data_IF_168616033589
#
_entry.id   IF_168616033589
#
_cell.length_a   1.000
_cell.length_b   1.000
_cell.length_c   1.000
_cell.angle_alpha   90.00
_cell.angle_beta   90.00
_cell.angle_gamma   90.00
#
_symmetry.space_group_name_H-M   'P 1'
#
loop_
_entity.id
_entity.type
_entity.pdbx_description
1 polymer ?
#
# COMPACT_ATOMS: atom_id res chain seq x y z
N UNK A 1 13.33 -4.92 3.23
CA UNK A 1 14.05 -5.57 2.61
C UNK A 1 14.92 -4.31 1.99
N UNK A 2 16.26 -5.32 1.92
CA UNK A 2 17.30 -3.82 1.74
C UNK A 2 17.37 -4.21 0.50
N UNK A 3 16.62 -4.17 -0.50
CA UNK A 3 17.01 -3.98 -1.63
C UNK A 3 17.83 -4.65 -2.68
N UNK A 4 18.66 -5.80 -1.91
CA UNK A 4 19.80 -6.21 -2.39
C UNK A 4 19.95 -7.39 -2.90
N UNK A 5 18.84 -8.94 -2.11
CA UNK A 5 18.67 -9.36 -1.97
C UNK A 5 17.03 -9.96 -2.94
N UNK A 6 17.43 -10.31 -3.97
CA UNK A 6 15.84 -10.96 -4.84
C UNK A 6 15.84 -12.36 -4.32
N UNK A 7 14.18 -12.61 -4.09
CA UNK A 7 13.57 -14.28 -4.53
C UNK A 7 13.02 -14.59 -5.59
N UNK A 8 13.33 -15.77 -6.13
CA UNK A 8 12.74 -16.08 -7.39
C UNK A 8 11.26 -16.48 -7.10
N UNK A 9 10.34 -15.46 -7.78
CA UNK A 9 9.10 -15.56 -7.89
C UNK A 9 8.59 -16.33 -8.77
N UNK A 10 9.08 -16.55 -9.95
CA UNK A 10 8.91 -17.63 -11.04
C UNK A 10 9.88 -18.28 -11.65
N UNK A 11 9.82 -19.60 -11.99
CA UNK A 11 10.60 -20.40 -12.87
C UNK A 11 10.48 -20.36 -14.23
N UNK A 12 11.33 -20.55 -14.98
CA UNK A 12 11.14 -20.71 -16.32
C UNK A 12 10.26 -20.89 -16.88
N UNK A 13 9.42 -19.72 -18.11
CA UNK A 13 7.93 -19.65 -18.50
C UNK A 13 8.25 -19.30 -19.34
N UNK A 14 7.16 -19.82 -20.75
CA UNK A 14 6.81 -19.90 -22.23
C UNK A 14 6.11 -18.68 -22.35
N UNK A 15 5.58 -18.24 -21.07
CA UNK A 15 4.52 -16.81 -21.18
C UNK A 15 5.57 -15.78 -21.45
N UNK A 16 4.78 -14.56 -21.90
CA UNK A 16 5.20 -13.40 -22.49
C UNK A 16 5.29 -12.52 -20.88
N UNK A 17 4.16 -12.64 -19.97
CA UNK A 17 4.14 -12.22 -18.81
C UNK A 17 3.86 -12.91 -17.76
N UNK A 18 4.03 -12.14 -16.28
CA UNK A 18 4.15 -13.14 -14.93
C UNK A 18 2.80 -11.72 -13.85
N UNK A 19 2.35 -12.50 -13.73
CA UNK A 19 1.14 -11.91 -12.45
C UNK A 19 1.58 -12.18 -11.06
N UNK A 20 2.37 -11.52 -10.52
CA UNK A 20 2.87 -11.66 -8.92
C UNK A 20 1.44 -11.12 -7.79
N UNK A 21 0.61 -12.64 -7.31
CA UNK A 21 -0.32 -12.54 -6.57
C UNK A 21 -0.07 -12.29 -5.41
N UNK A 22 1.43 -12.07 -5.37
CA UNK A 22 1.58 -11.71 -3.55
C UNK A 22 2.10 -10.89 -3.41
N UNK A 23 2.37 -9.81 -4.82
CA UNK A 23 2.96 -8.53 -4.54
C UNK A 23 2.34 -7.69 -4.07
N UNK A 24 2.48 -6.93 -2.98
CA UNK A 24 2.60 -6.17 -2.43
C UNK A 24 1.85 -6.28 -0.80
N UNK A 25 1.76 -7.83 -0.83
CA UNK A 25 1.84 -8.22 0.61
C UNK A 25 2.71 -7.83 1.91
N UNK A 26 2.02 -7.28 2.34
CA UNK A 26 2.55 -6.14 3.77
C UNK A 26 3.88 -5.64 3.35
N UNK A 27 4.01 -4.86 2.38
CA UNK A 27 4.65 -3.83 1.42
C UNK A 27 4.04 -2.82 0.71
N UNK A 28 4.96 -1.61 0.03
CA UNK A 28 4.68 -0.09 -0.48
C UNK A 28 5.10 -0.50 -1.89
N UNK A 29 6.24 -1.40 -1.97
CA UNK A 29 6.71 -1.30 -3.12
C UNK A 29 7.29 -2.36 -3.21
N UNK A 30 7.72 -2.72 -4.33
CA UNK A 30 8.41 -4.45 -4.68
C UNK A 30 8.93 -3.92 -5.67
N UNK A 31 10.28 -4.69 -6.33
CA UNK A 31 11.49 -4.29 -7.29
C UNK A 31 12.17 -5.58 -7.88
N UNK A 32 11.32 -5.90 -9.22
CA UNK A 32 11.52 -7.17 -10.03
C UNK A 32 12.68 -6.74 -10.65
N UNK A 33 13.39 -8.22 -10.84
CA UNK A 33 14.31 -8.16 -11.75
C UNK A 33 14.36 -9.29 -13.03
N UNK A 34 14.12 -9.67 -14.30
CA UNK A 34 14.10 -10.17 -15.28
C UNK A 34 15.56 -11.03 -15.72
N UNK A 35 15.55 -12.68 -15.81
CA UNK A 35 16.47 -13.26 -16.68
C UNK A 35 15.79 -13.68 -17.99
N UNK A 36 16.22 -13.33 -19.28
CA UNK A 36 16.24 -14.33 -20.32
C UNK A 36 16.34 -15.88 -20.38
N UNK A 37 15.49 -17.05 -20.59
CA UNK A 37 16.41 -18.57 -20.16
C UNK A 37 16.10 -18.62 -22.54
N UNK A 38 17.01 -19.15 -22.56
CA UNK A 38 17.56 -19.76 -23.78
C UNK A 38 17.50 -21.76 -23.88
N UNK A 39 17.34 -22.49 -24.02
CA UNK A 39 17.56 -24.07 -23.69
C UNK A 39 18.07 -23.93 -22.22
N UNK A 40 19.36 -24.77 -21.93
CA UNK A 40 19.97 -24.28 -20.30
C UNK A 40 20.52 -23.14 -19.86
N UNK A 41 20.40 -22.09 -20.80
CA UNK A 41 21.48 -20.87 -20.58
C UNK A 41 20.55 -19.68 -20.11
N UNK A 42 20.92 -19.33 -19.05
CA UNK A 42 20.34 -18.04 -18.39
C UNK A 42 21.64 -16.56 -18.95
N UNK A 43 20.23 -16.04 -19.42
CA UNK A 43 21.33 -14.05 -19.35
C UNK A 43 21.49 -13.71 -17.77
N UNK A 44 21.94 -12.27 -18.26
CA UNK A 44 22.59 -11.61 -16.91
C UNK A 44 21.17 -11.08 -16.66
N UNK A 45 21.01 -10.96 -15.59
CA UNK A 45 19.69 -9.50 -14.81
C UNK A 45 19.39 -8.36 -15.76
N UNK A 46 18.00 -8.41 -15.99
CA UNK A 46 17.43 -7.08 -16.64
C UNK A 46 17.87 -6.04 -15.21
N UNK A 47 17.76 -4.69 -15.85
CA UNK A 47 17.40 -3.29 -15.10
C UNK A 47 16.45 -3.77 -14.15
N UNK A 48 16.80 -3.55 -13.07
CA UNK A 48 16.07 -3.23 -12.10
C UNK A 48 14.28 -2.43 -12.01
N UNK A 49 13.51 -3.06 -11.98
CA UNK A 49 11.86 -2.00 -12.27
C UNK A 49 11.31 -2.15 -10.88
N UNK A 50 10.99 -1.61 -10.25
CA UNK A 50 10.49 -1.04 -8.55
C UNK A 50 9.21 -0.31 -9.07
N UNK A 51 8.00 -1.46 -8.22
CA UNK A 51 6.79 -0.93 -8.45
C UNK A 51 6.36 -0.19 -7.53
N UNK A 52 5.77 0.40 -7.24
CA UNK A 52 5.13 0.91 -5.83
C UNK A 52 3.42 0.43 -6.14
N UNK A 53 3.06 0.60 -4.78
CA UNK A 53 1.60 0.24 -4.27
C UNK A 53 0.79 1.51 -4.61
N UNK A 54 0.11 2.09 -5.60
CA UNK A 54 -0.31 2.96 -6.25
C UNK A 54 -1.84 3.21 -5.31
N UNK A 55 -2.47 1.60 -5.39
CA UNK A 55 -3.68 1.52 -4.69
C UNK A 55 -3.74 1.43 -3.84
N UNK A 56 -2.54 1.80 -2.21
CA UNK A 56 -2.89 2.08 -1.02
C UNK A 56 -3.75 3.54 -1.04
N UNK A 57 -4.94 2.55 -0.62
CA UNK A 57 -6.12 3.50 0.20
C UNK A 57 -5.88 3.73 1.40
N UNK A 58 -5.81 5.22 2.10
CA UNK A 58 -5.49 5.39 3.31
C UNK A 58 -7.31 6.02 3.84
N UNK A 59 -8.14 5.33 4.31
CA UNK A 59 -9.04 5.43 4.92
C UNK A 59 -9.19 6.23 6.35
N UNK A 60 -9.61 7.56 6.60
CA UNK A 60 -9.40 7.89 7.83
C UNK A 60 -10.07 7.65 8.96
N UNK A 61 -9.65 7.16 9.89
CA UNK A 61 -10.38 6.68 11.40
C UNK A 61 -11.47 7.96 12.20
N UNK A 62 -12.89 7.33 12.30
CA UNK A 62 -13.36 8.42 13.17
C UNK A 62 -12.31 8.33 14.50
N UNK A 63 -12.91 9.55 15.22
CA UNK A 63 -12.01 9.47 16.61
C UNK A 63 -12.97 8.70 17.86
N UNK A 64 -13.76 8.05 17.68
CA UNK A 64 -15.00 7.41 18.62
C UNK A 64 -13.90 6.04 19.29
N UNK A 65 -13.96 6.37 20.79
CA UNK A 65 -13.72 5.56 21.46
C UNK A 65 -11.97 6.13 21.88
N UNK A 66 -11.58 7.26 20.80
CA UNK A 66 -10.15 7.60 21.12
C UNK A 66 -9.79 8.39 22.68
N UNK A 67 -8.59 8.24 23.04
CA UNK A 67 -8.39 9.05 24.74
C UNK A 67 -7.30 9.72 23.90
N UNK A 68 -6.85 10.89 24.71
CA UNK A 68 -5.68 11.99 24.46
C UNK A 68 -5.18 12.28 25.76
N UNK A 69 -3.93 11.82 25.84
CA UNK A 69 -2.77 12.37 26.66
C UNK A 69 -1.57 13.48 26.39
N UNK A 70 -1.33 14.28 27.45
CA UNK A 70 -0.54 14.77 26.46
C UNK A 70 0.60 15.35 27.72
N UNK A 71 1.62 15.03 27.65
CA UNK A 71 3.10 15.48 28.70
C UNK A 71 2.65 16.97 29.64
N UNK A 72 1.96 17.79 29.33
CA UNK A 72 1.68 19.45 29.58
C UNK A 72 0.29 19.56 28.42
N UNK A 73 -0.37 20.29 29.46
CA UNK A 73 -1.55 20.78 29.22
C UNK A 73 -1.96 22.07 29.78
N UNK A 74 -2.53 23.25 28.82
CA UNK A 74 -2.70 24.56 28.91
C UNK A 74 -4.07 24.59 29.50
N UNK A 75 -4.97 25.33 29.70
CA UNK A 75 -6.50 25.72 30.22
C UNK A 75 -6.67 26.89 30.40
N UNK A 76 -6.05 27.86 29.58
CA UNK A 76 -6.20 29.25 29.47
C UNK A 76 -6.45 29.63 28.20
N UNK A 77 -8.05 30.52 28.28
CA UNK A 77 -8.52 31.07 27.00
C UNK A 77 -8.68 30.24 25.99
N UNK A 78 -8.37 30.51 24.59
CA UNK A 78 -8.62 29.27 23.58
C UNK A 78 -7.67 28.08 23.43
N UNK A 79 -6.39 27.96 24.63
CA UNK A 79 -5.81 26.85 24.59
C UNK A 79 -6.03 25.73 25.68
N UNK A 80 -6.51 24.73 25.14
CA UNK A 80 -7.09 23.39 25.73
C UNK A 80 -6.57 22.30 26.28
N UNK A 81 -7.18 21.47 26.90
CA UNK A 81 -6.55 20.23 27.10
C UNK A 81 -6.16 19.27 25.99
N UNK A 82 -5.22 18.00 25.87
CA UNK A 82 -5.21 17.15 24.72
C UNK A 82 -6.36 16.46 24.01
N UNK A 83 -7.62 16.29 24.77
CA UNK A 83 -8.82 15.65 23.64
C UNK A 83 -9.05 16.83 22.90
N UNK A 84 -8.91 18.70 22.72
CA UNK A 84 -9.20 19.02 21.96
C UNK A 84 -8.66 19.26 20.63
N UNK A 85 -7.15 18.26 20.82
CA UNK A 85 -6.69 17.94 19.13
C UNK A 85 -7.05 16.53 18.52
N UNK A 86 -7.87 15.81 19.52
CA UNK A 86 -8.71 14.70 18.69
C UNK A 86 -10.70 15.13 18.62
N UNK A 87 -10.71 16.33 18.82
CA UNK A 87 -12.63 16.43 19.10
C UNK A 87 -13.37 16.28 17.11
N UNK A 88 -12.52 16.39 16.24
CA UNK A 88 -12.87 17.08 14.92
C UNK A 88 -13.12 18.01 14.78
N UNK A 89 -12.57 19.43 15.68
CA UNK A 89 -12.92 20.57 15.61
C UNK A 89 -11.44 21.21 15.51
N UNK A 90 -10.96 21.53 14.32
CA UNK A 90 -9.86 22.71 13.82
C UNK A 90 -9.94 24.08 14.05
N UNK A 91 -10.79 24.49 15.07
CA UNK A 91 -11.32 25.78 15.92
C UNK A 91 -10.72 25.81 17.48
N UNK A 92 -10.50 24.59 18.00
CA UNK A 92 -10.07 24.54 19.20
C UNK A 92 -8.66 23.93 19.28
N UNK A 93 -7.80 23.93 20.08
CA UNK A 93 -6.16 23.37 20.07
C UNK A 93 -5.83 22.83 20.96
N UNK A 94 -5.07 21.96 21.27
CA UNK A 94 -4.31 21.28 22.22
C UNK A 94 -3.26 22.52 22.31
N UNK A 95 -2.57 22.67 23.92
CA UNK A 95 -1.09 23.68 23.87
C UNK A 95 -0.84 23.23 25.04
N UNK A 96 0.64 22.79 24.82
CA UNK A 96 1.54 22.20 26.03
C UNK A 96 1.31 23.89 26.83
N UNK A 97 1.63 23.47 28.24
CA UNK A 97 1.86 24.49 29.15
C UNK A 97 2.86 25.51 28.92
N UNK A 98 2.28 26.76 29.12
CA UNK A 98 2.75 28.06 28.33
C UNK A 98 2.82 28.70 29.87
N UNK A 99 2.04 28.99 30.28
CA UNK A 99 1.26 29.87 31.84
C UNK A 99 1.89 29.24 33.25
N UNK A 100 2.33 30.05 34.03
CA UNK A 100 3.10 29.96 35.27
C UNK A 100 4.51 29.04 35.02
N UNK A 101 5.12 29.57 34.18
CA UNK A 101 6.43 29.07 34.10
C UNK A 101 6.88 27.59 33.13
N UNK A 102 5.54 27.46 32.94
CA UNK A 102 5.47 26.61 31.90
C UNK A 102 6.39 26.39 30.61
N UNK A 103 7.27 27.06 30.11
CA UNK A 103 7.87 26.99 28.89
C UNK A 103 8.94 25.72 29.00
N UNK A 104 9.05 25.06 27.91
CA UNK A 104 10.33 23.83 27.78
C UNK A 104 11.45 24.36 27.17
N UNK A 105 12.30 24.72 27.66
CA UNK A 105 13.45 24.99 26.61
C UNK A 105 14.00 24.29 25.89
N UNK A 106 13.97 22.89 26.27
CA UNK A 106 14.42 21.77 25.30
C UNK A 106 13.53 21.00 24.93
N UNK A 107 12.76 21.25 23.81
CA UNK A 107 11.71 20.70 23.55
C UNK A 107 12.02 19.08 23.08
N UNK A 108 13.41 19.23 22.30
CA UNK A 108 13.83 17.62 22.25
C UNK A 108 13.95 16.71 22.69
N UNK A 109 14.44 17.17 24.33
CA UNK A 109 14.11 16.41 25.47
C UNK A 109 13.04 16.41 26.42
N UNK A 110 12.01 17.03 26.44
CA UNK A 110 11.28 17.22 27.21
C UNK A 110 10.14 16.03 27.08
N UNK A 111 9.67 14.98 27.65
CA UNK A 111 8.48 14.58 27.71
C UNK A 111 7.40 15.24 27.58
N UNK A 112 7.57 16.67 28.73
CA UNK A 112 5.94 17.43 28.88
C UNK A 112 5.60 18.06 27.17
N UNK A 113 6.28 17.66 26.57
CA UNK A 113 5.74 18.06 24.95
C UNK A 113 5.14 16.68 24.34
N UNK A 114 5.18 15.56 24.61
CA UNK A 114 4.24 14.29 23.93
C UNK A 114 3.54 14.31 24.19
N UNK A 115 2.37 14.15 23.16
CA UNK A 115 1.31 13.59 22.70
C UNK A 115 0.76 12.47 22.66
N UNK A 116 0.00 11.18 23.48
CA UNK A 116 -0.23 10.25 22.82
C UNK A 116 -2.05 9.97 22.65
N UNK A 117 -2.14 9.12 21.41
CA UNK A 117 -3.29 8.52 21.42
C UNK A 117 -3.61 7.09 21.55
N UNK A 118 -4.19 6.87 22.47
CA UNK A 118 -5.39 5.37 22.40
C UNK A 118 -6.36 5.12 21.65
N UNK A 119 -6.10 4.39 21.17
CA UNK A 119 -7.44 4.40 19.67
C UNK A 119 -8.55 3.25 20.32
N UNK A 120 -8.17 3.04 21.50
CA UNK A 120 -9.02 1.97 22.05
C UNK A 120 -9.43 0.57 21.61
N UNK A 121 -8.58 0.46 20.66
CA UNK A 121 -8.37 -1.38 19.86
C UNK A 121 -6.59 -1.02 18.88
N UNK A 122 -6.69 -2.10 18.89
CA UNK A 122 -5.24 -2.18 17.99
C UNK A 122 -6.21 -1.84 16.28
N UNK A 123 -5.49 -1.25 15.46
CA UNK A 123 -5.46 -0.94 13.94
C UNK A 123 -4.31 -0.64 13.43
N UNK A 124 -4.35 -0.94 12.19
CA UNK A 124 -3.57 -1.27 11.56
C UNK A 124 -3.38 0.02 10.59
N UNK A 125 -2.80 0.96 10.63
CA UNK A 125 -2.76 1.95 10.09
C UNK A 125 -0.91 2.80 9.25
N UNK A 126 -1.24 3.19 8.11
CA UNK A 126 -0.36 3.39 6.75
C UNK A 126 0.08 5.25 7.02
N UNK A 127 -0.48 5.91 7.75
CA UNK A 127 -0.26 7.56 7.48
C UNK A 127 -0.82 8.06 8.93
N UNK A 128 -0.02 9.50 9.29
CA UNK A 128 -0.58 9.80 10.80
C UNK A 128 -1.00 11.50 9.86
N UNK A 129 -1.75 12.09 10.33
CA UNK A 129 -1.97 13.63 10.12
C UNK A 129 -2.08 14.78 11.47
N UNK A 130 -1.08 15.62 11.10
CA UNK A 130 -0.82 16.51 12.01
C UNK A 130 -1.67 17.84 11.15
N UNK A 131 -2.28 18.64 12.11
CA UNK A 131 -3.29 19.89 11.65
C UNK A 131 -2.97 20.77 12.40
N UNK A 132 -2.04 21.78 12.34
CA UNK A 132 -1.25 22.92 12.70
C UNK A 132 -2.53 23.71 13.25
N UNK A 133 -2.49 24.61 14.15
CA UNK A 133 -2.90 25.74 14.67
C UNK A 133 -3.41 26.54 13.34
N UNK A 134 -4.95 27.13 12.89
CA UNK A 134 -4.95 27.97 11.86
C UNK A 134 -5.24 29.11 12.81
N UNK A 135 -5.93 29.33 13.17
CA UNK A 135 -6.60 30.69 13.85
C UNK A 135 -5.44 31.87 13.99
N UNK A 136 -6.00 32.72 14.13
CA UNK A 136 -5.24 33.62 14.18
C UNK A 136 -3.64 34.42 13.42
N UNK A 137 -2.49 34.92 13.99
CA UNK A 137 -1.16 35.15 12.99
C UNK A 137 -0.38 33.90 13.80
N UNK A 138 -0.77 33.91 15.47
CA UNK A 138 0.70 33.21 15.75
C UNK A 138 0.88 32.01 15.50
N UNK A 139 1.89 31.24 15.45
CA UNK A 139 2.57 30.24 15.06
C UNK A 139 3.06 29.14 15.98
N UNK A 140 3.12 30.33 17.19
CA UNK A 140 3.54 29.48 18.30
C UNK A 140 3.33 27.37 18.63
N UNK A 141 4.40 26.99 18.43
CA UNK A 141 4.46 25.42 19.40
C UNK A 141 3.68 24.61 17.35
N UNK A 142 3.92 25.05 16.79
CA UNK A 142 3.48 24.08 15.03
C UNK A 142 5.17 23.45 15.09
N UNK A 143 4.55 22.02 15.08
CA UNK A 143 5.49 20.91 15.00
C UNK A 143 6.29 21.06 12.98
N UNK A 144 7.88 21.37 13.61
CA UNK A 144 8.66 21.33 12.32
C UNK A 144 9.56 20.00 12.27
N UNK A 145 9.94 19.39 13.60
CA UNK A 145 10.66 18.20 13.49
C UNK A 145 9.78 17.28 14.15
N UNK A 146 9.89 16.67 14.36
CA UNK A 146 8.97 15.05 14.96
C UNK A 146 9.46 13.42 15.01
N UNK A 147 9.36 12.82 16.12
CA UNK A 147 9.14 11.37 15.83
C UNK A 147 7.86 11.05 16.40
N UNK A 148 7.34 9.91 15.81
CA UNK A 148 6.40 8.86 15.46
C UNK A 148 6.80 7.93 16.27
N UNK A 149 6.16 7.18 17.84
CA UNK A 149 6.36 5.85 18.29
C UNK A 149 4.97 5.01 18.11
N UNK A 150 5.04 3.76 18.74
CA UNK A 150 4.14 3.38 18.31
C UNK A 150 3.78 2.20 19.83
N UNK A 151 2.98 1.41 20.09
CA UNK A 151 2.64 0.53 21.34
C UNK A 151 1.66 -0.06 20.48
N UNK A 152 1.48 -1.80 20.64
CA UNK A 152 0.31 -2.45 20.79
C UNK A 152 -0.51 -2.63 21.81
N UNK A 153 0.01 -2.26 23.44
CA UNK A 153 -0.59 -2.55 24.34
C UNK A 153 -1.46 -1.15 24.85
N UNK A 154 -2.44 -1.24 25.88
CA UNK A 154 -3.17 -0.54 26.44
C UNK A 154 -2.07 0.47 27.23
N UNK A 155 -1.47 0.47 28.13
CA UNK A 155 -0.54 0.85 28.82
C UNK A 155 0.67 0.37 28.73
N UNK A 156 1.54 1.17 29.60
CA UNK A 156 3.03 1.24 29.96
C UNK A 156 3.85 2.15 29.10
N UNK A 157 4.93 1.86 29.17
CA UNK A 157 5.89 2.85 28.43
C UNK A 157 6.99 1.95 27.09
N UNK A 158 6.30 0.71 26.43
CA UNK A 158 6.67 0.25 26.13
C UNK A 158 6.57 0.76 24.46
N UNK A 159 6.58 2.10 24.64
CA UNK A 159 6.87 2.56 22.62
C UNK A 159 8.20 2.22 22.14
N UNK A 160 8.02 1.84 20.63
CA UNK A 160 9.34 1.64 19.54
C UNK A 160 9.04 2.73 18.52
N UNK A 161 10.12 3.16 17.98
CA UNK A 161 10.24 3.88 16.64
C UNK A 161 9.03 3.74 16.13
N UNK A 162 8.51 4.64 15.13
CA UNK A 162 7.85 3.94 14.38
C UNK A 162 8.90 5.06 12.75
N UNK A 163 8.75 6.32 13.08
CA UNK A 163 9.34 6.63 11.85
C UNK A 163 9.23 8.57 12.82
N UNK A 164 10.56 9.21 11.84
CA UNK A 164 10.76 10.60 12.17
C UNK A 164 11.53 11.50 10.91
N UNK A 165 11.03 12.91 10.94
CA UNK A 165 11.04 12.98 10.19
C UNK A 165 11.35 15.22 10.31
N UNK A 166 10.70 16.01 9.31
CA UNK A 166 10.73 17.27 9.58
C UNK A 166 9.33 17.67 8.78
N UNK A 167 8.65 18.49 8.78
CA UNK A 167 7.78 19.24 7.78
C UNK A 167 7.86 20.68 8.13
N UNK A 168 7.63 21.63 6.77
CA UNK A 168 7.56 22.92 6.70
C UNK A 168 7.48 23.83 7.70
N UNK A 169 7.78 24.75 8.17
CA UNK A 169 7.70 25.91 9.09
C UNK A 169 6.11 26.62 8.92
N UNK A 170 5.58 25.99 8.73
CA UNK A 170 4.16 26.29 8.04
C UNK A 170 2.62 26.27 8.76
N UNK A 171 1.56 26.48 8.09
CA UNK A 171 0.04 26.11 8.69
C UNK A 171 -0.15 25.00 7.83
N UNK A 172 0.34 24.62 7.22
CA UNK A 172 -0.26 23.85 6.27
C UNK A 172 -0.14 21.78 6.96
N UNK A 173 -1.65 21.88 6.53
CA UNK A 173 -1.63 20.00 7.05
C UNK A 173 -0.26 19.52 6.59
N UNK A 174 0.34 18.57 8.24
CA UNK A 174 1.22 17.59 8.00
C UNK A 174 0.67 16.45 7.48
N UNK A 175 1.86 15.75 6.86
CA UNK A 175 1.55 13.80 6.88
C UNK A 175 2.92 13.04 7.15
N UNK A 176 2.68 12.30 7.91
CA UNK A 176 3.84 11.04 7.63
C UNK A 176 3.41 9.77 7.31
N UNK A 177 3.57 9.72 6.60
CA UNK A 177 3.57 7.95 5.75
C UNK A 177 4.77 7.19 6.22
N UNK A 178 4.09 5.59 6.32
CA UNK A 178 4.86 4.60 6.72
C UNK A 178 4.27 3.09 6.51
N UNK A 179 5.07 2.06 7.11
CA UNK A 179 4.65 1.06 6.37
C UNK A 179 3.61 0.43 7.38
N UNK A 180 2.44 -0.48 6.89
CA UNK A 180 1.65 -0.58 7.51
C UNK A 180 2.04 -1.25 8.80
N UNK A 181 1.35 -0.80 9.73
CA UNK A 181 1.46 -0.99 11.60
C UNK A 181 0.51 -1.05 12.29
N UNK A 182 0.75 -2.21 12.92
CA UNK A 182 -0.38 -2.46 14.13
C UNK A 182 -0.42 -1.97 15.45
N UNK A 183 -0.99 -1.16 15.97
CA UNK A 183 -1.31 -0.62 17.22
C UNK A 183 -2.15 -0.29 17.76
N UNK A 184 -2.12 -0.15 19.30
CA UNK A 184 -3.18 0.61 19.89
C UNK A 184 -3.04 1.95 20.07
N UNK A 185 -1.71 2.15 20.54
CA UNK A 185 -1.34 3.83 20.83
C UNK A 185 -0.46 4.30 20.13
N UNK A 186 -0.44 5.58 19.30
CA UNK A 186 0.45 6.38 18.64
C UNK A 186 0.76 7.70 19.79
N UNK A 187 2.01 7.93 19.58
CA UNK A 187 2.78 9.06 20.67
C UNK A 187 3.20 9.90 18.99
N UNK A 188 3.74 10.90 19.32
CA UNK A 188 4.27 12.04 18.68
C UNK A 188 5.18 12.76 19.67
N UNK A 189 6.30 13.08 19.17
CA UNK A 189 7.52 13.53 20.31
C UNK A 189 7.24 14.73 19.31
N UNK A 190 7.59 15.94 19.47
CA UNK A 190 8.02 17.38 18.80
C UNK A 190 10.13 17.50 19.21
N UNK A 191 10.31 17.28 18.31
CA UNK A 191 12.24 17.54 18.29
C UNK A 191 12.30 19.24 17.70
N UNK A 192 11.53 20.17 16.97
CA UNK A 192 11.67 21.25 17.31
C UNK A 192 10.38 21.88 16.75
N UNK A 193 10.01 23.13 17.17
CA UNK A 193 8.89 23.97 16.81
C UNK A 193 9.45 25.46 16.46
N UNK A 194 8.33 25.64 15.56
CA UNK A 194 7.90 27.11 14.91
C UNK A 194 7.62 28.17 16.11
N UNK A 195 8.33 28.91 16.46
CA UNK A 195 7.15 30.24 17.55
C UNK A 195 7.90 31.56 17.00
N UNK A 196 6.24 32.27 17.65
CA UNK A 196 6.79 33.75 17.33
C UNK A 196 7.66 34.39 17.86
N UNK A 197 8.08 33.90 18.95
CA UNK A 197 9.39 34.92 19.50
C UNK A 197 11.25 34.43 19.21
N UNK A 198 11.85 34.86 19.88
CA UNK A 198 13.18 34.88 19.57
C UNK A 198 13.75 33.57 20.23
N UNK A 199 13.01 33.41 21.01
CA UNK A 199 13.02 31.33 21.91
C UNK A 199 12.39 30.30 21.06
N UNK A 200 12.88 29.81 20.02
CA UNK A 200 12.74 28.86 19.65
C UNK A 200 11.97 27.67 20.16
N UNK A 201 10.97 26.90 19.76
CA UNK A 201 11.36 25.36 20.68
C UNK A 201 10.45 25.13 21.94
N UNK A 202 9.82 25.90 22.62
CA UNK A 202 9.41 26.16 23.50
C UNK A 202 7.92 25.31 24.03
N UNK A 203 6.86 25.69 23.06
CA UNK A 203 5.62 24.70 22.86
C UNK A 203 5.17 24.31 22.25
N UNK A 204 4.23 23.56 21.98
CA UNK A 204 3.73 22.29 21.03
C UNK A 204 2.22 22.88 20.94
N UNK A 205 1.48 22.97 19.76
CA UNK A 205 0.01 22.95 19.84
C UNK A 205 0.08 22.11 18.79
N UNK A 206 -1.09 21.53 18.70
CA UNK A 206 -2.19 21.19 17.35
C UNK A 206 -3.79 21.11 17.85
N UNK A 207 -4.29 21.87 16.31
CA UNK A 207 -5.78 21.80 16.07
C UNK A 207 -5.99 20.34 16.23
N UNK A 208 -5.38 19.29 15.32
CA UNK A 208 -6.02 17.95 15.10
C UNK A 208 -5.10 17.01 14.93
N UNK A 209 -5.30 15.92 15.26
CA UNK A 209 -4.31 14.52 15.18
C UNK A 209 -5.22 13.68 14.53
N UNK A 210 -4.82 13.15 12.71
CA UNK A 210 -5.41 11.97 12.68
C UNK A 210 -4.81 10.93 12.17
N UNK A 211 -5.39 9.83 12.22
CA UNK A 211 -4.51 8.87 11.81
C UNK A 211 -5.63 8.34 10.63
N UNK A 212 -4.66 7.25 9.38
CA UNK A 212 -5.63 6.49 8.40
C UNK A 212 -5.47 5.63 8.88
N UNK A 213 -6.12 4.63 8.50
CA UNK A 213 -6.34 3.05 8.64
C UNK A 213 -5.44 2.28 7.26
N UNK A 214 -5.05 1.58 7.13
CA UNK A 214 -4.04 0.98 6.24
C UNK A 214 -5.54 0.07 5.44
N UNK A 215 -5.76 0.36 4.28
CA UNK A 215 -6.58 -0.52 3.52
C UNK A 215 -5.84 -1.40 2.48
N UNK A 216 -5.55 -2.33 2.27
CA UNK A 216 -5.20 -3.26 1.73
C UNK A 216 -6.30 -3.47 0.13
N UNK A 217 -5.62 -2.83 -0.74
CA UNK A 217 -6.70 -2.94 -1.85
C UNK A 217 -5.59 -4.07 -2.28
N UNK A 218 -6.35 -5.19 -2.03
CA UNK A 218 -5.85 -6.51 -3.41
C UNK A 218 -6.44 -6.17 -4.08
N UNK A 219 -5.79 -5.94 -5.29
CA UNK A 219 -5.96 -5.76 -6.79
C UNK A 219 -6.75 -6.86 -6.91
N UNK A 220 -7.81 -7.29 -7.52
CA UNK A 220 -8.88 -8.21 -8.35
C UNK A 220 -8.05 -8.25 -9.08
N UNK A 221 -7.29 -9.26 -9.18
CA UNK A 221 -6.40 -9.32 -10.68
C UNK A 221 -6.82 -9.97 -11.42
N UNK A 222 -6.78 -10.43 -12.53
CA UNK A 222 -7.50 -10.94 -13.91
C UNK A 222 -6.57 -12.56 -13.55
N UNK A 223 -7.01 -13.69 -12.89
CA UNK A 223 -6.76 -14.74 -13.09
C UNK A 223 -6.41 -15.61 -14.64
N UNK A 224 -5.48 -15.15 -15.09
CA UNK A 224 -5.32 -15.76 -16.61
C UNK A 224 -4.36 -17.10 -16.67
N UNK A 225 -3.87 -17.68 -15.56
CA UNK A 225 -2.71 -18.78 -15.72
C UNK A 225 -3.81 -20.04 -16.22
N UNK A 226 -4.70 -20.26 -16.43
CA UNK A 226 -5.59 -21.19 -17.24
C UNK A 226 -6.01 -21.08 -18.23
N UNK A 227 -6.21 -20.08 -18.49
CA UNK A 227 -5.98 -19.46 -20.09
C UNK A 227 -4.71 -19.86 -20.85
N UNK A 228 -3.41 -19.08 -19.91
CA UNK A 228 -2.04 -19.16 -20.46
C UNK A 228 -2.07 -20.52 -20.81
N UNK A 229 -2.21 -21.59 -20.03
CA UNK A 229 -2.25 -22.94 -19.92
C UNK A 229 -2.43 -23.77 -21.13
N UNK A 230 -4.31 -23.27 -21.50
CA UNK A 230 -4.95 -24.12 -22.62
C UNK A 230 -4.46 -23.46 -23.83
N UNK A 231 -3.49 -22.20 -23.81
CA UNK A 231 -3.30 -21.63 -25.29
C UNK A 231 -1.69 -22.36 -25.62
N UNK A 232 -0.77 -22.71 -24.58
CA UNK A 232 -0.44 -23.04 -25.07
C UNK A 232 0.16 -24.67 -24.85
N UNK A 233 -0.53 -25.43 -24.62
CA UNK A 233 -1.61 -26.55 -25.18
C UNK A 233 -1.46 -26.65 -26.42
N UNK A 234 -2.39 -26.16 -26.51
CA UNK A 234 -3.29 -25.84 -27.88
C UNK A 234 -1.98 -25.62 -28.98
N UNK A 235 -1.16 -24.34 -28.82
CA UNK A 235 -0.34 -24.53 -29.43
C UNK A 235 1.34 -25.61 -30.26
N UNK A 236 1.27 -26.60 -29.42
CA UNK A 236 2.03 -27.54 -29.39
C UNK A 236 1.28 -28.65 -30.15
N UNK A 237 0.14 -29.06 -29.83
CA UNK A 237 -1.22 -29.91 -30.80
C UNK A 237 -0.69 -30.02 -32.52
N UNK A 238 -0.37 -30.96 -32.49
CA UNK A 238 -0.61 -31.56 -33.70
C UNK A 238 -1.65 -31.94 -34.55
N UNK A 239 -1.82 -30.31 -35.47
CA UNK A 239 -3.46 -30.41 -36.19
C UNK A 239 -3.34 -31.27 -37.53
N UNK A 240 -2.23 -31.86 -37.86
CA UNK A 240 -2.30 -32.50 -39.11
C UNK A 240 -2.86 -34.32 -39.31
N UNK A 241 -3.38 -34.37 -38.25
CA UNK A 241 -4.49 -35.50 -38.42
C UNK A 241 -6.51 -35.39 -38.52
N UNK A 242 -5.93 -33.71 -38.15
CA UNK A 242 -7.47 -33.43 -38.05
C UNK A 242 -8.10 -32.70 -39.44
N UNK A 243 -9.50 -32.40 -39.84
CA UNK A 243 -10.04 -31.79 -40.78
C UNK A 243 -10.06 -30.29 -40.83
N UNK A 244 -10.25 -29.28 -41.67
CA UNK A 244 -9.54 -28.37 -42.55
C UNK A 244 -10.52 -27.65 -41.55
N UNK A 245 -11.81 -28.06 -42.08
CA UNK A 245 -12.99 -26.92 -41.18
C UNK A 245 -12.63 -27.50 -39.44
N UNK A 246 -12.41 -28.26 -38.68
CA UNK A 246 -12.50 -28.02 -37.50
C UNK A 246 -11.13 -27.13 -36.91
N UNK A 247 -9.63 -27.61 -37.49
CA UNK A 247 -8.58 -26.92 -37.36
C UNK A 247 -8.71 -25.59 -37.74
N UNK A 248 -9.60 -25.24 -38.79
CA UNK A 248 -9.82 -23.25 -38.94
C UNK A 248 -10.77 -22.85 -37.37
N UNK A 249 -11.81 -23.21 -37.18
CA UNK A 249 -12.32 -22.99 -36.05
C UNK A 249 -11.75 -23.41 -34.58
N UNK A 250 -10.80 -24.23 -34.43
CA UNK A 250 -9.62 -24.44 -33.19
C UNK A 250 -9.01 -23.02 -33.41
N UNK A 251 -8.56 -22.80 -34.39
CA UNK A 251 -6.98 -21.66 -34.20
C UNK A 251 -7.98 -20.53 -34.49
N UNK A 252 -9.48 -19.89 -35.03
CA UNK A 252 -9.51 -19.22 -34.61
C UNK A 252 -10.18 -18.71 -32.84
N UNK A 253 -10.79 -19.82 -32.17
CA UNK A 253 -10.25 -19.59 -30.70
C UNK A 253 -9.18 -19.42 -30.36
N UNK A 254 -8.05 -20.46 -30.34
CA UNK A 254 -6.48 -19.68 -30.11
C UNK A 254 -6.60 -18.89 -30.04
N UNK A 255 -6.67 -17.79 -31.53
CA UNK A 255 -6.39 -16.44 -31.38
C UNK A 255 -7.30 -15.40 -30.65
N UNK A 256 -8.71 -15.90 -30.51
CA UNK A 256 -9.24 -15.36 -29.49
C UNK A 256 -8.93 -15.18 -27.87
N UNK A 257 -8.52 -16.46 -27.73
CA UNK A 257 -7.72 -16.27 -26.27
C UNK A 257 -6.93 -15.55 -26.19
N UNK A 258 -5.96 -15.81 -26.91
CA UNK A 258 -4.76 -14.76 -27.55
C UNK A 258 -5.10 -13.48 -26.79
N UNK A 259 -6.15 -12.76 -27.53
CA UNK A 259 -6.61 -11.48 -27.78
C UNK A 259 -6.66 -11.63 -26.48
N UNK A 260 -7.65 -11.67 -25.58
CA UNK A 260 -8.04 -11.69 -24.22
C UNK A 260 -6.77 -11.51 -22.86
N UNK A 261 -5.67 -12.55 -23.24
CA UNK A 261 -4.74 -12.61 -22.55
C UNK A 261 -3.58 -11.13 -23.15
N UNK A 262 -3.65 -10.64 -23.92
CA UNK A 262 -3.04 -9.28 -24.62
C UNK A 262 -3.36 -8.23 -23.96
N UNK A 263 -4.81 -8.75 -23.22
CA UNK A 263 -5.49 -6.79 -22.51
C UNK A 263 -4.44 -7.23 -20.92
N UNK A 264 -4.36 -7.81 -20.48
CA UNK A 264 -3.80 -8.26 -18.90
C UNK A 264 -4.46 -7.88 -17.53
N UNK A 265 -4.34 -6.69 -17.19
CA UNK A 265 -5.30 -6.67 -16.05
C UNK A 265 -6.37 -5.83 -16.45
N UNK A 266 -6.06 -5.20 -17.46
CA UNK A 266 -7.84 -4.89 -18.22
C UNK A 266 -9.17 -6.07 -18.70
N UNK A 267 -8.27 -7.25 -18.58
CA UNK A 267 -9.37 -8.38 -19.37
C UNK A 267 -10.67 -8.46 -17.62
N UNK A 268 -11.66 -8.64 -17.81
CA UNK A 268 -12.73 -8.93 -17.33
C UNK A 268 -12.39 -10.48 -17.39
N UNK A 269 -12.34 -10.85 -15.95
CA UNK A 269 -11.80 -12.10 -15.12
C UNK A 269 -13.50 -13.39 -15.92
N UNK A 270 -14.39 -12.73 -16.22
CA UNK A 270 -15.92 -13.42 -16.75
C UNK A 270 -14.91 -13.77 -18.66
N UNK A 271 -14.31 -12.32 -19.36
CA UNK A 271 -14.40 -13.07 -20.37
C UNK A 271 -12.82 -14.03 -20.71
N UNK A 272 -12.26 -13.70 -19.52
CA UNK A 272 -11.10 -15.03 -19.50
C UNK A 272 -11.81 -16.34 -19.19
N UNK A 273 -12.78 -16.56 -18.35
CA UNK A 273 -13.32 -17.57 -18.19
C UNK A 273 -13.95 -18.29 -19.38
N UNK A 274 -14.66 -17.23 -19.89
CA UNK A 274 -15.16 -17.83 -21.24
C UNK A 274 -14.47 -17.74 -22.65
N UNK A 275 -13.02 -17.22 -22.61
CA UNK A 275 -12.20 -17.49 -23.62
C UNK A 275 -11.66 -18.81 -23.66
N UNK A 276 -11.29 -19.17 -21.99
CA UNK A 276 -10.97 -20.76 -21.53
C UNK A 276 -12.04 -21.68 -22.06
N UNK A 277 -13.25 -21.05 -22.00
CA UNK A 277 -14.52 -22.23 -22.25
C UNK A 277 -14.45 -22.65 -23.90
N UNK A 278 -14.27 -21.88 -24.23
CA UNK A 278 -14.79 -21.72 -25.90
C UNK A 278 -13.44 -22.39 -26.24
N UNK A 279 -12.44 -22.15 -25.83
CA UNK A 279 -10.87 -22.63 -26.62
C UNK A 279 -10.95 -24.30 -26.55
N UNK A 280 -11.77 -24.59 -24.99
CA UNK A 280 -11.69 -26.44 -24.44
C UNK A 280 -12.76 -26.72 -25.67
N UNK A 281 -13.59 -26.11 -26.04
CA UNK A 281 -15.31 -26.84 -26.57
C UNK A 281 -14.97 -26.67 -28.31
N UNK A 282 -14.16 -25.52 -28.51
CA UNK A 282 -13.36 -25.85 -30.41
C UNK A 282 -12.51 -27.09 -30.07
N UNK A 283 -11.69 -27.23 -29.12
CA UNK A 283 -10.83 -28.23 -28.94
C UNK A 283 -11.20 -29.48 -29.06
N UNK A 284 -12.51 -29.85 -28.33
CA UNK A 284 -13.19 -30.97 -28.21
C UNK A 284 -14.39 -31.21 -29.05
N UNK A 285 -14.31 -29.87 -30.56
CA UNK A 285 -15.48 -30.16 -31.75
C UNK A 285 -13.77 -30.82 -33.05
N UNK A 286 -12.92 -30.94 -32.63
CA UNK A 286 -11.62 -31.80 -33.38
C UNK A 286 -11.82 -32.96 -34.32
N UNK A 287 -12.26 -32.72 -35.37
CA UNK A 287 -12.66 -33.94 -36.46
C UNK A 287 -11.39 -34.20 -37.07
N UNK A 288 -11.38 -35.87 -37.00
CA UNK A 288 -10.01 -36.50 -37.34
C UNK A 288 -10.45 -36.64 -38.97
N UNK A 289 -9.28 -36.73 -39.23
CA UNK A 289 -9.35 -36.64 -41.29
C UNK A 289 -9.61 -38.10 -40.98
N UNK A 290 -10.81 -38.88 -42.34
CA UNK A 290 -11.12 -39.79 -42.87
C UNK A 290 -9.89 -40.76 -43.00
N UNK A 291 -9.68 -41.83 -42.22
CA UNK A 291 -8.35 -43.14 -42.27
C UNK A 291 -8.47 -43.68 -44.01
N UNK A 292 -7.58 -43.24 -44.87
CA UNK A 292 -7.74 -43.56 -46.35
C UNK A 292 -6.92 -44.86 -46.46
N UNK A 293 -7.00 -45.23 -45.33
CA UNK A 293 -5.70 -47.12 -45.71
C UNK A 293 -6.70 -48.25 -46.32
N UNK A 294 -8.50 -47.80 -46.75
CA UNK A 294 -8.70 -48.81 -46.68
C UNK A 294 -9.13 -48.69 -48.12
N UNK A 295 -9.06 -47.58 -49.37
CA UNK A 295 -9.29 -47.04 -50.35
C UNK A 295 -8.90 -48.11 -51.59
N UNK A 296 -8.17 -48.86 -50.93
CA UNK A 296 -7.08 -49.81 -52.24
C UNK A 296 -7.24 -51.00 -51.80
N UNK A 297 -8.19 -51.74 -51.88
CA UNK A 297 -8.80 -53.41 -51.67
C UNK A 297 -10.35 -53.11 -52.18
N UNK A 298 -10.43 -52.63 -53.90
CA UNK A 298 -11.78 -52.84 -54.25
C UNK A 298 -11.45 -52.94 -56.02
#
# INVERSE_FOLDING_TARGET
>A
EDGTTFEKVAEKTERTSFVDKKAFTDVSAVSYKVTACYEDKESGDSKVATVKDLTQSSEKLAHDGWKATAGSEEGSGNDGPASWAIDGNTGTIWHSKWSNGGTHPDIANDQNNEFTIDFGQNVTINKFEYVPRSSGTSVNGIITKYKLLYSTTESGNDFKELTSGEWDADKTVKTATFAPTEMRRIQIRALATLDDTATKNQHVTAAEFNAYKYVANTPVMTDTDALWDAVLAAQKKDLSVYTDASVQAYQAAITAAKAKLALEDDAAQADVNKALAELKDAENKLEAKPDKGNLNTA
#
